data_IF_173930372983
#
_entry.id   IF_173930372983
#
_cell.length_a   1.000
_cell.length_b   1.000
_cell.length_c   1.000
_cell.angle_alpha   90.00
_cell.angle_beta   90.00
_cell.angle_gamma   90.00
#
_symmetry.space_group_name_H-M   'P 1'
#
loop_
_entity.id
_entity.type
_entity.pdbx_description
1 polymer ?
#
# COMPACT_ATOMS: atom_id res chain seq x y z
N UNK A 1 36.84 8.50 1.46
CA UNK A 1 36.80 8.56 2.81
C UNK A 1 35.38 8.39 3.11
N UNK A 2 34.30 9.73 2.49
CA UNK A 2 33.17 9.71 3.97
C UNK A 2 32.15 8.93 3.26
N UNK A 3 32.38 7.72 2.37
CA UNK A 3 31.36 6.56 2.66
C UNK A 3 31.36 5.50 4.05
N UNK A 4 32.69 5.30 4.01
CA UNK A 4 32.81 4.90 5.86
C UNK A 4 31.97 5.20 6.95
N UNK A 5 32.04 6.76 6.77
CA UNK A 5 31.45 7.57 7.85
C UNK A 5 29.95 7.50 8.23
N UNK A 6 29.53 7.38 7.09
CA UNK A 6 28.15 7.61 7.06
C UNK A 6 27.16 6.13 7.10
N UNK A 7 28.16 5.25 6.63
CA UNK A 7 27.63 3.51 6.80
C UNK A 7 28.32 3.03 8.59
N UNK A 8 28.92 3.36 9.43
CA UNK A 8 29.50 3.55 10.91
C UNK A 8 28.03 4.21 11.32
N UNK A 9 28.09 5.45 11.07
CA UNK A 9 26.68 6.55 11.73
C UNK A 9 25.16 6.11 11.91
N UNK A 10 25.27 5.48 10.22
CA UNK A 10 23.56 4.69 10.05
C UNK A 10 23.93 3.23 10.94
N UNK A 11 24.95 2.87 11.22
CA UNK A 11 24.50 1.60 11.97
C UNK A 11 24.68 1.93 13.47
N UNK A 12 25.18 2.93 13.65
CA UNK A 12 25.09 3.31 15.04
C UNK A 12 23.82 3.73 15.70
N UNK A 13 23.11 4.35 14.21
CA UNK A 13 21.87 4.90 14.53
C UNK A 13 20.79 4.31 14.95
N UNK A 14 20.80 2.97 14.05
CA UNK A 14 19.51 1.73 14.41
C UNK A 14 19.81 1.47 15.96
N UNK A 15 17.89 1.35 16.18
CA UNK A 15 18.07 0.89 17.32
C UNK A 15 16.47 -0.39 17.39
N UNK A 16 16.51 -0.89 18.78
CA UNK A 16 15.27 -2.03 18.54
C UNK A 16 15.39 -2.77 17.60
N UNK A 17 13.71 -3.18 17.02
CA UNK A 17 14.28 -4.34 15.80
C UNK A 17 14.68 -3.77 14.83
N UNK A 18 14.96 -2.66 14.42
CA UNK A 18 16.07 -2.38 13.50
C UNK A 18 17.52 -2.77 13.45
N UNK A 19 17.96 -3.16 15.21
CA UNK A 19 19.40 -3.68 15.30
C UNK A 19 19.93 -5.28 14.93
N UNK A 20 18.29 -5.92 15.03
CA UNK A 20 18.02 -7.47 14.85
C UNK A 20 18.07 -7.41 13.45
N UNK A 21 17.82 -6.83 12.50
CA UNK A 21 18.53 -6.82 11.30
C UNK A 21 19.83 -6.96 10.82
N UNK A 22 20.51 -6.11 11.19
CA UNK A 22 22.10 -6.46 11.23
C UNK A 22 22.94 -7.78 11.31
N UNK A 23 22.32 -8.68 12.26
CA UNK A 23 22.54 -10.15 12.86
C UNK A 23 22.15 -10.98 11.47
N UNK A 24 21.29 -10.72 10.81
CA UNK A 24 21.20 -11.64 9.62
C UNK A 24 21.76 -10.95 8.44
N UNK A 25 22.53 -10.26 8.42
CA UNK A 25 23.44 -10.15 7.30
C UNK A 25 24.69 -10.60 7.83
N UNK A 26 25.26 -11.41 7.02
CA UNK A 26 27.02 -11.69 7.00
C UNK A 26 27.88 -11.01 6.89
N UNK A 27 29.32 -10.87 7.67
CA UNK A 27 29.40 -9.63 8.29
C UNK A 27 30.67 -9.17 7.23
N UNK A 28 30.99 -9.94 5.90
CA UNK A 28 31.33 -9.03 4.90
C UNK A 28 30.58 -8.45 4.11
N UNK A 29 29.22 -8.06 4.75
CA UNK A 29 28.26 -7.49 3.45
C UNK A 29 27.78 -6.43 4.49
N UNK A 30 27.91 -6.54 5.76
CA UNK A 30 27.54 -5.15 6.80
C UNK A 30 28.34 -3.60 6.19
N UNK A 31 29.41 -3.89 5.81
CA UNK A 31 30.11 -2.68 4.94
C UNK A 31 29.53 -2.74 3.14
N UNK A 32 28.30 -2.84 3.00
CA UNK A 32 27.79 -2.51 1.81
C UNK A 32 26.60 -1.87 2.33
N UNK A 33 26.49 -0.42 2.25
CA UNK A 33 25.25 0.14 2.22
C UNK A 33 24.10 -0.16 1.75
N UNK A 34 23.91 -0.84 0.53
CA UNK A 34 23.26 -0.96 -0.19
C UNK A 34 21.97 -2.61 0.28
N UNK A 35 23.09 -3.31 0.98
CA UNK A 35 22.48 -4.53 1.47
C UNK A 35 22.09 -4.35 2.61
N UNK A 36 22.25 -3.56 3.10
CA UNK A 36 21.48 -2.84 4.57
C UNK A 36 20.64 -1.87 4.46
N UNK A 37 20.51 -1.24 3.44
CA UNK A 37 19.19 -0.36 2.90
C UNK A 37 17.92 -1.15 2.42
N UNK A 38 18.63 -2.28 1.95
CA UNK A 38 17.84 -3.24 1.34
C UNK A 38 17.24 -4.38 2.24
N UNK A 39 17.87 -4.23 3.14
CA UNK A 39 17.58 -5.34 4.27
C UNK A 39 16.41 -4.53 5.45
N UNK A 40 16.81 -3.40 5.26
CA UNK A 40 15.92 -2.56 6.38
C UNK A 40 14.88 -2.16 5.55
N UNK A 41 14.27 -1.93 4.03
CA UNK A 41 13.39 -1.94 3.34
C UNK A 41 12.57 -2.96 3.22
N UNK A 42 13.62 -4.27 3.08
CA UNK A 42 12.93 -5.57 3.26
C UNK A 42 11.85 -5.77 4.15
N UNK A 43 12.18 -5.21 5.47
CA UNK A 43 11.46 -5.72 6.36
C UNK A 43 10.71 -4.30 7.62
N UNK A 44 10.91 -3.14 6.57
CA UNK A 44 10.05 -2.46 7.30
C UNK A 44 10.26 -1.31 6.50
N UNK A 45 10.45 -1.56 5.54
CA UNK A 45 9.99 -0.25 4.39
C UNK A 45 8.65 -0.81 3.96
N UNK A 46 8.04 0.11 2.58
CA UNK A 46 6.73 0.37 2.78
C UNK A 46 5.88 -1.30 2.43
N UNK A 47 6.52 -1.77 1.78
CA UNK A 47 5.83 -3.40 1.12
C UNK A 47 5.08 -4.24 2.41
N UNK A 48 4.97 -4.22 3.41
CA UNK A 48 4.75 -4.38 4.90
C UNK A 48 3.17 -3.91 5.19
N UNK A 49 3.50 -2.34 5.01
CA UNK A 49 2.84 -1.15 4.65
C UNK A 49 1.41 -1.27 3.76
N UNK A 50 2.30 -1.65 2.85
CA UNK A 50 1.21 -1.85 1.46
C UNK A 50 0.44 -2.85 1.40
N UNK A 51 0.90 -4.07 1.97
CA UNK A 51 0.13 -5.61 2.60
C UNK A 51 -0.79 -5.19 3.32
N UNK A 52 -0.77 -4.14 4.06
CA UNK A 52 -1.70 -3.82 5.16
C UNK A 52 -2.81 -3.38 4.51
N UNK A 53 -2.53 -2.31 3.91
CA UNK A 53 -3.78 -1.53 3.12
C UNK A 53 -4.35 -2.38 2.20
N UNK A 54 -3.70 -3.40 1.25
CA UNK A 54 -4.28 -4.24 0.56
C UNK A 54 -5.26 -5.31 1.17
N UNK A 55 -4.65 -5.59 2.82
CA UNK A 55 -5.91 -6.30 3.19
C UNK A 55 -7.07 -5.85 3.84
N UNK A 56 -7.01 -4.20 4.41
CA UNK A 56 -8.07 -3.01 4.51
C UNK A 56 -8.88 -2.95 3.10
N UNK A 57 -8.48 -2.90 2.22
CA UNK A 57 -9.25 -2.94 0.74
C UNK A 57 -10.24 -4.03 0.74
N UNK A 58 -9.85 -5.66 1.18
CA UNK A 58 -10.38 -6.82 0.76
C UNK A 58 -11.39 -6.62 1.78
N UNK A 59 -11.04 -6.31 3.02
CA UNK A 59 -12.43 -5.96 4.53
C UNK A 59 -13.03 -5.18 4.25
N UNK A 60 -13.09 -4.18 3.42
CA UNK A 60 -13.41 -2.79 3.36
C UNK A 60 -15.23 -3.15 3.20
N UNK A 61 -16.23 -2.59 3.55
CA UNK A 61 -17.46 -2.89 3.88
C UNK A 61 -17.80 -1.21 4.06
N UNK A 62 -19.33 -0.76 3.45
CA UNK A 62 -19.56 0.26 4.00
C UNK A 62 -20.48 0.42 5.14
N UNK A 63 -20.31 1.26 5.93
CA UNK A 63 -20.65 1.27 7.18
C UNK A 63 -22.15 1.65 7.29
N UNK A 64 -23.38 1.23 7.91
CA UNK A 64 -24.45 1.72 8.09
C UNK A 64 -24.87 3.55 8.73
N UNK A 65 -25.21 3.86 7.16
CA UNK A 65 -25.47 5.72 7.42
C UNK A 65 -23.82 6.31 6.53
N UNK A 66 -22.71 5.34 6.69
CA UNK A 66 -22.03 5.82 5.57
C UNK A 66 -22.13 6.43 3.88
N UNK A 67 -22.19 7.46 3.56
CA UNK A 67 -22.29 7.98 2.09
C UNK A 67 -21.16 7.15 1.11
N UNK A 68 -22.29 7.02 -0.02
CA UNK A 68 -21.15 6.25 -0.87
C UNK A 68 -20.02 6.97 -1.40
N UNK A 69 -19.77 8.59 -1.51
CA UNK A 69 -19.02 9.66 -1.38
C UNK A 69 -17.49 9.13 -0.41
N UNK A 70 -17.86 8.76 1.21
CA UNK A 70 -17.17 8.61 1.69
C UNK A 70 -16.39 7.25 1.36
N UNK A 71 -17.33 6.19 1.18
CA UNK A 71 -16.52 5.14 0.99
C UNK A 71 -15.54 5.03 -0.32
N UNK A 72 -15.84 5.82 -1.33
CA UNK A 72 -15.52 5.87 -2.59
C UNK A 72 -14.09 6.87 -2.20
N UNK A 73 -14.04 7.81 -1.10
CA UNK A 73 -12.86 8.81 -1.29
C UNK A 73 -11.42 7.82 -0.43
N UNK A 74 -12.35 6.91 0.47
CA UNK A 74 -11.68 5.92 1.62
C UNK A 74 -11.19 4.79 0.26
N UNK A 75 -11.40 4.02 -0.54
CA UNK A 75 -11.15 3.07 -1.51
C UNK A 75 -9.87 3.84 -2.30
N UNK A 76 -10.38 5.22 -2.87
CA UNK A 76 -9.46 5.84 -3.11
C UNK A 76 -7.81 5.96 -2.37
N UNK A 77 -7.89 6.54 -1.26
CA UNK A 77 -6.96 6.82 -0.68
C UNK A 77 -6.22 5.51 -0.07
N UNK A 78 -6.83 3.98 0.23
CA UNK A 78 -6.35 2.92 0.32
C UNK A 78 -5.96 2.26 -1.10
N UNK A 79 -6.51 2.37 -2.15
CA UNK A 79 -5.83 2.23 -3.57
C UNK A 79 -4.31 3.02 -3.54
N UNK A 80 -4.24 3.79 -3.34
CA UNK A 80 -3.00 5.11 -3.18
C UNK A 80 -1.86 4.45 -2.32
N UNK A 81 -2.06 3.93 -1.29
CA UNK A 81 -1.16 3.21 -0.56
C UNK A 81 -0.87 1.94 -0.73
N UNK A 82 -1.89 1.09 -1.09
CA UNK A 82 -2.03 -0.44 -1.37
C UNK A 82 -1.21 -0.92 -3.08
N UNK A 83 -1.43 0.24 -3.54
CA UNK A 83 -0.91 -0.02 -4.75
C UNK A 83 0.13 1.28 -5.40
N UNK A 84 0.48 2.10 -4.56
CA UNK A 84 1.55 3.51 -5.25
C UNK A 84 2.48 2.95 -6.21
N UNK A 85 3.37 1.63 -6.89
CA UNK A 85 3.81 1.81 -7.65
C UNK A 85 3.17 1.14 -9.37
N UNK A 86 2.04 0.90 -8.99
CA UNK A 86 1.04 0.33 -10.18
C UNK A 86 0.74 1.57 -11.43
N UNK A 87 0.50 1.37 -12.87
CA UNK A 87 0.01 2.56 -13.50
C UNK A 87 -1.42 3.25 -13.43
N UNK A 88 -1.77 4.19 -13.13
CA UNK A 88 -3.04 4.97 -13.13
C UNK A 88 -4.55 4.10 -13.74
N UNK A 89 -4.22 3.35 -14.48
CA UNK A 89 -5.51 3.00 -15.70
C UNK A 89 -5.97 1.55 -14.25
N UNK A 90 -4.92 0.97 -14.04
CA UNK A 90 -5.19 -0.37 -13.19
C UNK A 90 -5.25 -0.18 -11.64
N UNK A 91 -4.64 0.92 -11.35
CA UNK A 91 -5.56 1.57 -10.02
C UNK A 91 -6.37 1.74 -10.13
N UNK A 92 -7.27 2.77 -11.39
CA UNK A 92 -8.35 3.21 -11.47
C UNK A 92 -9.45 2.35 -11.65
N UNK A 93 -9.03 0.80 -12.37
CA UNK A 93 -10.16 -0.25 -12.63
C UNK A 93 -10.08 -1.06 -11.63
N UNK A 94 -8.82 -1.17 -10.60
CA UNK A 94 -9.10 -2.11 -9.19
C UNK A 94 -10.01 -0.97 -8.67
N UNK A 95 -9.95 0.04 -8.39
CA UNK A 95 -10.57 0.81 -7.39
C UNK A 95 -11.94 0.57 -7.34
N UNK A 96 -12.40 0.84 -8.70
CA UNK A 96 -13.72 0.86 -9.16
C UNK A 96 -14.25 -0.88 -9.01
N UNK A 97 -13.42 -1.71 -8.97
CA UNK A 97 -13.79 -3.37 -8.29
C UNK A 97 -14.33 -3.55 -7.07
N UNK A 98 -13.02 -2.86 -5.84
CA UNK A 98 -13.18 -2.73 -4.74
C UNK A 98 -14.30 -2.16 -4.05
N UNK A 99 -14.41 -0.86 -5.02
CA UNK A 99 -15.47 0.56 -4.03
C UNK A 99 -16.84 -0.34 -4.02
N UNK A 100 -17.20 -1.41 -5.53
CA UNK A 100 -18.50 -2.06 -5.69
C UNK A 100 -18.53 -3.46 -4.76
N UNK A 101 -17.34 -3.91 -4.55
CA UNK A 101 -17.56 -4.77 -3.75
C UNK A 101 -17.74 -4.63 -2.63
N UNK A 102 -17.33 -3.61 -1.89
CA UNK A 102 -17.78 -2.87 -0.71
C UNK A 102 -18.88 -2.19 -0.18
N UNK A 103 -19.63 -2.16 -1.47
CA UNK A 103 -20.94 -1.51 -1.43
C UNK A 103 -22.07 -2.65 -0.17
N UNK A 104 -22.53 -2.21 0.82
CA UNK A 104 -23.68 -3.45 1.15
C UNK A 104 -24.73 -3.59 0.92
N UNK A 105 -25.30 -2.77 0.12
CA UNK A 105 -26.63 -3.51 -0.39
C UNK A 105 -26.55 -4.29 -1.90
N UNK A 106 -27.09 -5.12 -1.49
CA UNK A 106 -26.79 -6.21 -2.45
C UNK A 106 -27.47 -6.00 -3.52
N UNK A 107 -28.89 -5.13 -4.01
CA UNK A 107 -29.60 -4.67 -4.54
C UNK A 107 -28.79 -3.63 -5.82
N UNK A 108 -28.28 -2.64 -4.29
CA UNK A 108 -27.45 -1.73 -5.02
C UNK A 108 -25.97 -2.46 -5.73
N UNK A 109 -25.18 -3.04 -5.35
CA UNK A 109 -23.90 -3.76 -5.61
C UNK A 109 -24.47 -4.68 -7.43
N UNK A 110 -25.62 -4.85 -7.47
CA UNK A 110 -26.14 -5.66 -8.67
C UNK A 110 -26.12 -4.59 -9.55
N UNK A 111 -26.67 -3.72 -9.23
CA UNK A 111 -26.89 -2.11 -9.99
C UNK A 111 -25.58 -2.13 -10.72
N UNK A 112 -24.67 -1.77 -9.87
CA UNK A 112 -23.32 -0.84 -9.78
C UNK A 112 -22.74 -1.73 -10.60
N UNK A 113 -22.56 -3.02 -10.51
CA UNK A 113 -22.08 -4.06 -11.66
C UNK A 113 -22.42 -4.24 -12.88
N UNK A 114 -23.93 -3.83 -13.30
CA UNK A 114 -24.22 -4.22 -14.30
C UNK A 114 -23.94 -2.99 -15.16
N UNK A 115 -23.69 -1.84 -14.71
CA UNK A 115 -23.31 -0.81 -15.32
C UNK A 115 -21.90 -1.08 -15.33
N UNK A 116 -21.33 -1.36 -14.48
CA UNK A 116 -19.41 -1.21 -14.94
C UNK A 116 -19.32 -2.00 -16.05
N UNK A 117 -20.48 -3.39 -16.11
CA UNK A 117 -19.64 -3.58 -17.61
C UNK A 117 -20.06 -2.29 -18.97
N UNK A 118 -21.10 -1.42 -19.04
CA UNK A 118 -21.03 -0.52 -20.02
C UNK A 118 -20.01 1.03 -19.63
N UNK A 119 -18.80 0.83 -19.39
CA UNK A 119 -18.06 2.14 -19.68
C UNK A 119 -18.61 2.83 -18.56
N UNK A 120 -18.18 2.68 -17.33
CA UNK A 120 -18.17 3.70 -16.34
C UNK A 120 -17.15 4.39 -16.57
N UNK A 121 -16.93 5.54 -17.41
CA UNK A 121 -15.86 6.34 -17.10
C UNK A 121 -16.10 7.24 -15.58
N UNK A 122 -15.83 6.43 -14.28
CA UNK A 122 -15.97 7.11 -13.16
C UNK A 122 -14.31 8.05 -13.23
N UNK A 123 -15.09 9.66 -13.81
CA UNK A 123 -14.29 11.05 -13.93
C UNK A 123 -13.56 10.91 -12.54
N UNK A 124 -12.37 10.57 -12.35
CA UNK A 124 -11.42 10.91 -11.29
C UNK A 124 -11.38 11.59 -11.65
N UNK A 125 -11.94 13.02 -11.85
CA UNK A 125 -11.25 14.63 -11.92
C UNK A 125 -11.74 15.69 -11.03
N UNK A 126 -10.97 16.14 -10.65
CA UNK A 126 -10.88 17.41 -9.78
C UNK A 126 -12.61 17.96 -9.00
#
# INVERSE_FOLDING_TARGET
>A
MESRFSEIQLVASLRGRAVEILQGIPSDKLTDLTTIENALEARFGDSHLTQFYRTELKTRQQKPGESLQVLATDVERLMSLAYAECPQDVRDSLAAQYFVDAIRDEDTQHAARFDGCQGLEIGFGI
#
